data_IF_031139508698
#
_entry.id   IF_031139508698
#
_cell.length_a   1.000
_cell.length_b   1.000
_cell.length_c   1.000
_cell.angle_alpha   90.00
_cell.angle_beta   90.00
_cell.angle_gamma   90.00
#
_symmetry.space_group_name_H-M   'P 1'
#
loop_
_entity.id
_entity.type
_entity.pdbx_description
1 polymer ?
#
# COMPACT_ATOMS: atom_id res chain seq x y z
N UNK A 1 -65.14 -70.30 -32.89
CA UNK A 1 -64.79 -70.58 -31.28
C UNK A 1 -63.66 -69.90 -31.73
N UNK A 2 -63.40 -68.71 -30.98
CA UNK A 2 -62.41 -67.12 -30.74
C UNK A 2 -61.76 -67.16 -29.67
N UNK A 3 -60.11 -67.44 -29.60
CA UNK A 3 -59.46 -67.86 -29.28
C UNK A 3 -58.70 -66.16 -28.55
N UNK A 4 -59.03 -65.79 -27.20
CA UNK A 4 -58.56 -64.51 -26.63
C UNK A 4 -56.92 -65.00 -26.21
N UNK A 5 -56.27 -63.94 -26.67
CA UNK A 5 -54.79 -63.43 -25.89
C UNK A 5 -54.71 -62.25 -25.44
N UNK A 6 -55.27 -62.27 -23.75
CA UNK A 6 -54.97 -61.00 -22.58
C UNK A 6 -53.38 -61.21 -22.84
N UNK A 7 -52.72 -59.61 -23.32
CA UNK A 7 -51.76 -59.09 -23.24
C UNK A 7 -51.26 -58.83 -21.55
N UNK A 8 -50.84 -58.97 -20.63
CA UNK A 8 -49.87 -58.54 -19.91
C UNK A 8 -49.10 -57.44 -19.68
N UNK A 9 -49.67 -55.93 -19.68
CA UNK A 9 -48.44 -55.00 -19.50
C UNK A 9 -47.53 -54.98 -18.19
N UNK A 10 -46.22 -54.99 -18.80
CA UNK A 10 -45.43 -54.73 -18.09
C UNK A 10 -45.43 -53.24 -17.36
N UNK A 11 -45.37 -53.06 -15.58
CA UNK A 11 -45.20 -52.06 -15.01
C UNK A 11 -43.86 -51.18 -15.41
N UNK A 12 -43.36 -49.65 -15.50
CA UNK A 12 -42.01 -49.35 -15.65
C UNK A 12 -41.96 -49.01 -14.52
N UNK A 13 -40.38 -48.88 -13.90
CA UNK A 13 -40.18 -49.00 -13.07
C UNK A 13 -40.02 -47.23 -12.42
N UNK A 14 -40.62 -46.86 -11.43
CA UNK A 14 -40.02 -45.52 -11.14
C UNK A 14 -39.59 -45.07 -10.77
N UNK A 15 -38.43 -45.73 -10.21
CA UNK A 15 -36.96 -45.88 -9.57
C UNK A 15 -36.20 -44.82 -10.40
N UNK A 16 -36.30 -44.64 -11.67
CA UNK A 16 -35.23 -44.16 -13.01
C UNK A 16 -35.38 -42.35 -12.28
N UNK A 17 -36.80 -42.15 -12.33
CA UNK A 17 -37.28 -40.46 -12.14
C UNK A 17 -36.57 -40.08 -10.57
N UNK A 18 -36.45 -40.64 -10.18
CA UNK A 18 -36.27 -40.05 -8.48
C UNK A 18 -34.36 -39.94 -8.52
N UNK A 19 -33.89 -40.81 -9.42
CA UNK A 19 -32.42 -40.76 -9.17
C UNK A 19 -32.44 -39.99 -9.88
N UNK A 20 -33.09 -39.60 -11.27
CA UNK A 20 -32.48 -38.47 -12.08
C UNK A 20 -32.88 -36.99 -11.42
N UNK A 21 -33.91 -37.06 -10.23
CA UNK A 21 -34.08 -35.95 -9.80
C UNK A 21 -33.02 -35.43 -8.72
N UNK A 22 -32.20 -36.45 -8.05
CA UNK A 22 -31.20 -36.43 -7.24
C UNK A 22 -29.98 -36.00 -8.10
N UNK A 23 -29.38 -36.43 -9.13
CA UNK A 23 -28.53 -36.12 -9.94
C UNK A 23 -28.68 -34.56 -10.12
N UNK A 24 -29.50 -34.40 -10.62
CA UNK A 24 -29.46 -32.59 -10.67
C UNK A 24 -29.53 -32.15 -9.73
N UNK A 25 -30.16 -32.26 -8.82
CA UNK A 25 -29.88 -31.22 -7.55
C UNK A 25 -28.47 -31.11 -6.65
N UNK A 26 -27.87 -32.34 -6.60
CA UNK A 26 -26.84 -32.58 -6.72
C UNK A 26 -25.26 -31.71 -7.57
N UNK A 27 -25.76 -31.57 -8.87
CA UNK A 27 -24.90 -31.21 -9.55
C UNK A 27 -25.50 -29.73 -9.55
N UNK A 28 -26.51 -29.34 -9.56
CA UNK A 28 -26.57 -28.06 -9.35
C UNK A 28 -26.64 -27.03 -8.05
N UNK A 29 -26.17 -27.81 -6.94
CA UNK A 29 -25.49 -27.63 -5.89
C UNK A 29 -24.34 -27.24 -5.79
N UNK A 30 -23.43 -28.25 -6.50
CA UNK A 30 -22.02 -28.17 -6.90
C UNK A 30 -22.13 -27.36 -7.76
N UNK A 31 -22.57 -26.56 -8.62
CA UNK A 31 -22.14 -26.12 -9.33
C UNK A 31 -22.15 -24.20 -8.82
N UNK A 32 -23.34 -24.15 -8.15
CA UNK A 32 -23.45 -23.05 -7.41
C UNK A 32 -22.20 -22.81 -6.08
N UNK A 33 -21.50 -23.79 -5.64
CA UNK A 33 -20.57 -23.69 -4.86
C UNK A 33 -19.33 -23.27 -5.83
N UNK A 34 -18.85 -23.78 -6.62
CA UNK A 34 -17.87 -23.33 -7.06
C UNK A 34 -17.64 -21.89 -8.11
N UNK A 35 -18.78 -21.39 -8.27
CA UNK A 35 -19.00 -20.14 -8.73
C UNK A 35 -19.18 -19.11 -7.70
N UNK A 36 -18.78 -19.38 -6.28
CA UNK A 36 -19.21 -18.07 -5.23
C UNK A 36 -17.56 -18.18 -4.43
N UNK A 37 -17.38 -19.62 -4.87
CA UNK A 37 -15.64 -19.81 -3.95
C UNK A 37 -14.77 -19.12 -4.91
N UNK A 38 -14.88 -19.89 -6.18
CA UNK A 38 -13.60 -19.32 -7.03
C UNK A 38 -13.03 -18.30 -6.70
N UNK A 39 -14.03 -17.05 -6.57
CA UNK A 39 -13.42 -15.33 -6.57
C UNK A 39 -12.85 -15.05 -5.38
N UNK A 40 -13.54 -15.66 -4.33
CA UNK A 40 -13.11 -16.01 -3.33
C UNK A 40 -11.62 -16.32 -2.82
N UNK A 41 -11.57 -17.32 -2.91
CA UNK A 41 -10.22 -18.25 -2.91
C UNK A 41 -9.23 -17.68 -3.85
N UNK A 42 -9.34 -17.35 -5.32
CA UNK A 42 -8.56 -16.54 -6.04
C UNK A 42 -8.04 -15.00 -5.68
N UNK A 43 -9.24 -14.20 -4.66
CA UNK A 43 -8.24 -13.28 -4.31
C UNK A 43 -7.98 -13.63 -2.94
N UNK A 44 -8.01 -14.63 -2.06
CA UNK A 44 -6.99 -15.10 -1.18
C UNK A 44 -5.38 -15.53 -1.52
N UNK A 45 -6.06 -16.02 -2.57
CA UNK A 45 -4.57 -16.95 -3.20
C UNK A 45 -3.61 -15.63 -3.68
N UNK A 46 -4.05 -14.87 -4.74
CA UNK A 46 -3.59 -13.59 -5.50
C UNK A 46 -3.64 -12.51 -4.31
N UNK A 47 -4.11 -12.76 -3.35
CA UNK A 47 -3.97 -11.10 -2.50
C UNK A 47 -4.71 -10.00 -2.74
N UNK A 48 -5.17 -9.01 -2.48
CA UNK A 48 -6.17 -8.05 -3.05
C UNK A 48 -5.09 -6.94 -3.48
N UNK A 49 -5.80 -6.70 -4.66
CA UNK A 49 -4.74 -5.67 -5.26
C UNK A 49 -4.49 -4.35 -4.66
N UNK A 50 -3.43 -3.22 -5.06
CA UNK A 50 -3.55 -2.67 -4.67
C UNK A 50 -4.49 -1.20 -4.87
N UNK A 51 -5.39 -0.27 -4.35
CA UNK A 51 -6.11 0.63 -4.94
C UNK A 51 -5.27 1.26 -5.97
N UNK A 52 -5.98 1.93 -7.31
CA UNK A 52 -5.74 2.66 -7.73
C UNK A 52 -5.40 3.92 -7.53
N UNK A 53 -4.10 4.32 -8.10
CA UNK A 53 -3.71 6.19 -7.77
C UNK A 53 -3.35 6.62 -9.07
N UNK A 54 -2.70 7.77 -9.10
CA UNK A 54 -1.94 8.36 -10.13
C UNK A 54 -0.67 8.85 -9.17
N UNK A 55 0.86 7.91 -9.42
CA UNK A 55 1.95 8.50 -9.04
C UNK A 55 2.39 9.88 -8.79
N UNK A 56 1.78 11.06 -9.97
CA UNK A 56 2.15 11.80 -10.49
C UNK A 56 1.43 13.08 -9.32
N UNK A 57 -0.01 12.83 -8.67
CA UNK A 57 -0.88 13.44 -7.66
C UNK A 57 -0.13 13.40 -6.21
N UNK A 58 0.11 12.03 -5.85
CA UNK A 58 0.94 11.51 -4.46
C UNK A 58 2.18 12.62 -4.83
N UNK A 59 3.21 12.81 -5.41
CA UNK A 59 4.46 13.14 -5.82
C UNK A 59 4.54 14.68 -5.54
N UNK A 60 2.77 15.37 -5.87
CA UNK A 60 3.36 16.62 -5.83
C UNK A 60 2.40 16.92 -3.64
N UNK A 61 1.39 15.49 -3.63
CA UNK A 61 1.20 16.03 -2.16
C UNK A 61 2.32 16.04 -1.33
N UNK A 62 3.09 14.95 -1.59
CA UNK A 62 3.95 14.90 -0.52
C UNK A 62 5.32 15.64 -0.56
N UNK A 63 5.43 16.49 -1.74
CA UNK A 63 6.53 17.52 -1.78
C UNK A 63 5.87 18.86 -1.25
N UNK A 64 4.09 19.48 -1.05
CA UNK A 64 3.78 19.64 -0.19
C UNK A 64 3.85 19.93 0.82
N UNK A 65 3.47 18.48 1.36
CA UNK A 65 4.06 18.05 3.23
C UNK A 65 4.96 18.57 3.00
N UNK A 66 6.39 17.90 2.61
CA UNK A 66 7.49 18.14 3.00
C UNK A 66 7.70 19.62 2.81
N UNK A 67 7.38 20.77 2.17
CA UNK A 67 7.77 21.80 2.21
C UNK A 67 7.16 22.94 3.57
N UNK A 68 5.71 22.54 4.23
CA UNK A 68 5.44 22.81 5.62
C UNK A 68 6.30 22.09 6.26
N UNK A 69 6.54 20.90 6.42
CA UNK A 69 7.46 20.06 7.34
C UNK A 69 8.61 20.86 7.42
N UNK A 70 9.50 21.21 6.79
CA UNK A 70 10.53 22.50 6.46
C UNK A 70 10.11 23.38 7.13
N UNK A 71 9.40 24.36 6.67
CA UNK A 71 9.07 25.44 7.19
C UNK A 71 8.51 25.57 8.48
N UNK A 72 8.30 23.91 9.17
CA UNK A 72 7.62 24.11 10.77
C UNK A 72 8.72 23.95 11.70
N UNK A 73 9.90 23.64 10.84
CA UNK A 73 11.30 23.17 11.21
C UNK A 73 11.54 24.43 11.84
N UNK A 74 11.37 25.56 11.25
CA UNK A 74 10.90 27.19 11.63
C UNK A 74 12.28 28.29 10.87
N UNK A 75 12.40 29.18 11.42
CA UNK A 75 13.54 30.01 10.85
C UNK A 75 14.63 29.88 10.77
N UNK A 76 15.60 29.42 12.09
CA UNK A 76 16.95 28.87 11.93
C UNK A 76 16.87 27.30 11.07
N UNK A 77 16.00 26.78 10.73
CA UNK A 77 16.40 25.66 10.03
C UNK A 77 17.21 25.75 9.31
N UNK A 78 18.25 25.13 8.56
CA UNK A 78 19.61 25.17 8.21
C UNK A 78 18.61 24.86 6.68
N UNK A 79 19.51 25.08 5.65
CA UNK A 79 18.87 24.69 3.97
C UNK A 79 19.19 23.70 3.81
N UNK A 80 18.23 22.80 3.55
CA UNK A 80 18.35 21.06 2.56
C UNK A 80 19.37 20.91 2.38
N UNK A 81 20.07 19.65 2.48
CA UNK A 81 21.38 19.31 1.50
C UNK A 81 20.89 18.67 0.10
N UNK A 82 21.02 19.62 -0.71
CA UNK A 82 21.12 19.35 -2.04
C UNK A 82 21.22 17.75 -3.02
N UNK A 83 22.14 17.15 -2.26
CA UNK A 83 22.40 15.95 -2.48
C UNK A 83 21.56 15.02 -2.05
N UNK A 84 20.97 15.00 -0.75
CA UNK A 84 19.95 14.14 -0.33
C UNK A 84 18.44 14.88 -0.09
N UNK A 85 18.03 15.68 -1.12
CA UNK A 85 16.95 15.65 -0.99
C UNK A 85 16.25 15.48 -2.49
N UNK A 86 15.80 14.05 -2.58
CA UNK A 86 15.27 13.05 -3.39
C UNK A 86 14.00 13.06 -3.91
N UNK A 87 13.42 13.19 -4.40
CA UNK A 87 12.05 12.56 -5.30
C UNK A 87 11.96 11.09 -5.82
N UNK A 88 11.19 9.87 -5.22
CA UNK A 88 11.68 8.90 -6.11
C UNK A 88 10.71 7.51 -6.09
N UNK A 89 10.46 6.68 -6.68
CA UNK A 89 9.41 5.60 -7.10
C UNK A 89 10.05 4.54 -5.50
N UNK A 90 8.88 3.72 -4.99
CA UNK A 90 9.43 2.96 -3.85
C UNK A 90 8.73 1.61 -4.73
N UNK A 91 9.57 0.12 -4.45
CA UNK A 91 9.11 -0.84 -4.58
C UNK A 91 7.71 -1.30 -3.66
N UNK A 92 6.81 -1.70 -4.16
CA UNK A 92 5.92 -2.78 -3.89
C UNK A 92 5.72 -3.96 -3.32
N UNK A 93 5.28 -4.44 -2.28
CA UNK A 93 5.44 -5.98 -1.56
C UNK A 93 4.50 -6.76 -2.61
N UNK A 94 4.45 -7.70 -2.53
CA UNK A 94 3.13 -8.80 -2.90
C UNK A 94 2.15 -8.99 -2.10
N UNK A 95 1.16 -8.60 -2.13
CA UNK A 95 0.04 -8.86 -1.42
C UNK A 95 -0.15 -10.10 -1.17
N UNK A 96 0.19 -11.42 -1.81
CA UNK A 96 -0.35 -12.50 -2.19
C UNK A 96 -0.10 -13.22 -0.89
N UNK A 97 -0.61 -14.75 -0.40
CA UNK A 97 -0.41 -15.55 0.63
C UNK A 97 0.85 -16.63 -0.57
N UNK A 98 0.70 -16.54 -1.81
CA UNK A 98 1.92 -17.95 -2.19
C UNK A 98 2.40 -17.30 -3.31
N UNK A 99 3.25 -15.84 -3.06
CA UNK A 99 3.96 -14.92 -4.41
C UNK A 99 5.61 -15.84 -4.00
N UNK A 100 6.27 -16.22 -5.35
CA UNK A 100 7.99 -16.21 -5.37
C UNK A 100 8.04 -14.85 -5.52
N UNK A 101 7.04 -14.01 -5.86
CA UNK A 101 7.83 -12.43 -6.10
C UNK A 101 7.57 -11.96 -4.81
N UNK A 102 8.74 -10.95 -4.66
CA UNK A 102 8.65 -9.97 -3.47
C UNK A 102 8.53 -8.59 -4.03
N UNK A 103 7.84 -8.00 -5.31
CA UNK A 103 7.40 -6.65 -5.67
C UNK A 103 6.26 -7.37 -6.42
N UNK A 104 5.44 -6.10 -6.44
CA UNK A 104 4.44 -6.48 -7.06
C UNK A 104 4.68 -5.75 -7.96
N UNK A 105 4.88 -5.83 -9.38
CA UNK A 105 5.28 -4.89 -10.43
C UNK A 105 4.11 -4.00 -11.28
N UNK A 106 2.75 -3.78 -10.82
CA UNK A 106 2.07 -3.00 -11.12
C UNK A 106 1.79 -2.02 -10.06
N UNK A 107 2.62 -1.74 -8.90
CA UNK A 107 2.38 -0.76 -8.00
C UNK A 107 3.17 -0.23 -7.79
N UNK A 108 3.51 1.04 -7.29
CA UNK A 108 4.40 2.17 -7.12
C UNK A 108 4.37 2.45 -5.73
N UNK A 109 4.87 2.82 -4.28
CA UNK A 109 5.30 3.64 -3.66
C UNK A 109 5.75 5.12 -4.28
N UNK A 110 5.49 6.47 -3.56
CA UNK A 110 6.08 7.73 -3.98
C UNK A 110 7.14 7.78 -2.61
N UNK A 111 8.11 8.30 -2.61
CA UNK A 111 8.79 8.29 -1.29
C UNK A 111 9.63 10.24 -1.68
N UNK A 112 9.26 11.15 -0.88
CA UNK A 112 10.12 12.28 -1.08
C UNK A 112 10.77 12.74 0.25
N UNK A 113 12.27 12.60 0.27
CA UNK A 113 13.28 12.54 0.44
C UNK A 113 14.21 13.71 1.23
N UNK A 114 14.86 14.17 2.35
CA UNK A 114 15.32 15.39 2.19
C UNK A 114 15.99 15.86 3.00
N UNK A 115 17.24 15.98 4.03
CA UNK A 115 17.80 16.14 5.12
C UNK A 115 18.24 17.41 5.24
N UNK A 116 18.40 18.33 6.51
CA UNK A 116 19.74 19.14 6.78
C UNK A 116 20.58 18.62 8.04
N UNK A 117 21.91 19.65 7.49
CA UNK A 117 22.59 19.22 8.44
C UNK A 117 22.81 20.11 9.57
N UNK A 118 23.98 19.52 10.30
CA UNK A 118 24.61 21.32 11.79
C UNK A 118 23.96 21.17 12.34
N UNK A 119 22.67 20.32 12.55
CA UNK A 119 21.93 20.59 13.86
C UNK A 119 22.05 19.96 14.89
N UNK A 120 22.80 20.27 16.27
CA UNK A 120 23.09 19.87 17.63
C UNK A 120 21.63 19.34 18.40
N UNK A 121 21.45 18.52 18.74
CA UNK A 121 20.82 17.37 19.45
C UNK A 121 19.22 18.41 20.00
N UNK A 122 19.52 19.39 21.13
CA UNK A 122 18.83 20.08 21.36
C UNK A 122 18.21 20.84 20.61
N UNK A 123 18.55 21.70 19.50
CA UNK A 123 17.90 22.30 18.50
C UNK A 123 17.18 21.51 17.61
N UNK A 124 17.75 20.06 17.51
CA UNK A 124 16.87 19.03 16.61
C UNK A 124 15.75 18.78 17.19
N UNK A 125 15.93 18.28 18.62
CA UNK A 125 14.75 17.54 19.65
C UNK A 125 13.54 18.82 19.22
N UNK A 126 14.15 20.18 19.39
CA UNK A 126 13.19 21.16 18.79
C UNK A 126 12.30 21.40 17.85
N UNK A 127 12.91 21.03 17.17
CA UNK A 127 12.30 21.38 15.70
C UNK A 127 11.81 20.10 15.26
N UNK A 128 11.95 18.77 15.65
CA UNK A 128 11.54 17.61 15.33
C UNK A 128 9.68 17.67 16.51
N UNK A 129 10.19 18.01 17.10
CA UNK A 129 8.66 18.80 18.14
C UNK A 129 7.57 19.91 17.63
N UNK A 130 8.51 20.89 16.65
CA UNK A 130 7.68 21.49 16.27
C UNK A 130 6.98 21.12 14.70
N UNK A 131 7.67 20.87 14.01
CA UNK A 131 7.24 19.95 12.79
C UNK A 131 6.13 18.70 13.36
N UNK A 132 6.44 18.01 14.37
CA UNK A 132 5.45 17.00 14.88
C UNK A 132 4.07 17.66 15.68
N UNK A 133 4.46 19.19 16.15
CA UNK A 133 3.07 19.73 16.32
C UNK A 133 2.21 20.36 14.90
N UNK A 134 2.80 21.01 13.76
CA UNK A 134 2.15 20.90 12.99
C UNK A 134 1.23 20.06 11.59
N UNK A 135 2.12 18.64 11.95
CA UNK A 135 1.42 17.54 11.62
C UNK A 135 -0.05 16.90 12.33
N UNK A 136 -0.06 17.09 13.43
CA UNK A 136 -0.77 16.84 14.50
C UNK A 136 -2.11 18.14 14.42
N UNK A 137 -1.67 19.35 14.37
CA UNK A 137 -2.24 20.40 14.01
C UNK A 137 -3.23 20.11 12.74
N UNK A 138 -2.80 19.27 11.41
CA UNK A 138 -3.26 18.65 10.66
C UNK A 138 -3.92 17.88 10.65
N UNK A 139 -3.89 17.46 11.52
CA UNK A 139 -5.08 16.28 11.58
C UNK A 139 -4.18 14.88 11.33
N UNK A 140 -2.71 14.62 11.72
CA UNK A 140 -1.83 13.58 11.35
C UNK A 140 -2.20 12.67 12.55
N UNK A 141 -2.04 10.92 12.73
CA UNK A 141 -2.06 10.51 13.69
C UNK A 141 -0.39 10.14 13.81
N UNK A 142 -0.10 10.42 15.03
CA UNK A 142 1.28 10.10 15.62
C UNK A 142 1.55 8.16 15.86
N UNK A 143 2.55 7.75 15.45
CA UNK A 143 2.43 6.39 15.22
C UNK A 143 3.50 5.64 16.44
N UNK A 144 5.08 6.05 15.49
CA UNK A 144 5.79 5.06 17.02
C UNK A 144 7.14 6.92 17.16
N UNK A 145 7.31 6.98 18.48
CA UNK A 145 8.80 7.39 18.58
C UNK A 145 9.64 6.74 19.17
N UNK A 146 10.65 6.92 19.26
CA UNK A 146 11.85 6.65 19.87
C UNK A 146 12.89 7.74 19.98
N UNK A 147 13.72 7.53 21.08
CA UNK A 147 14.72 8.35 21.41
C UNK A 147 15.93 7.33 21.96
N UNK A 148 17.26 6.86 21.21
CA UNK A 148 18.08 6.00 21.36
C UNK A 148 19.02 6.75 21.76
N UNK A 149 19.26 7.80 21.81
CA UNK A 149 20.39 8.96 22.26
C UNK A 149 21.19 8.40 23.27
N UNK A 150 20.72 7.91 24.25
CA UNK A 150 21.22 7.14 25.63
C UNK A 150 22.71 6.35 25.24
N UNK A 151 22.31 5.66 23.92
CA UNK A 151 23.72 4.38 23.68
C UNK A 151 24.75 5.16 22.52
N UNK A 152 25.00 6.65 22.25
CA UNK A 152 25.33 7.21 21.65
C UNK A 152 25.97 7.19 20.42
N UNK A 153 24.92 6.18 19.79
CA UNK A 153 24.54 5.35 18.16
C UNK A 153 23.37 5.64 17.56
N UNK A 154 22.64 6.32 18.58
CA UNK A 154 20.98 6.07 18.41
C UNK A 154 20.69 7.48 17.93
N UNK A 155 19.14 7.85 17.43
CA UNK A 155 18.40 9.11 17.26
C UNK A 155 17.61 8.80 18.06
N UNK A 156 16.81 9.90 17.85
CA UNK A 156 15.32 10.36 18.21
C UNK A 156 14.80 10.81 16.90
N UNK A 157 13.10 10.26 17.17
CA UNK A 157 12.64 10.15 15.55
C UNK A 157 10.73 9.92 16.40
N UNK A 158 9.98 10.06 15.18
CA UNK A 158 8.91 10.37 15.20
C UNK A 158 8.37 9.58 13.84
N UNK A 159 7.29 9.21 13.41
CA UNK A 159 6.27 8.72 12.49
C UNK A 159 4.92 9.08 12.79
N UNK A 160 4.39 9.91 12.08
CA UNK A 160 2.99 10.48 11.50
C UNK A 160 2.91 9.73 9.72
N UNK A 161 0.98 9.34 10.40
CA UNK A 161 0.30 8.93 9.54
C UNK A 161 -1.40 9.80 8.96
N UNK A 162 -1.16 10.05 7.90
CA UNK A 162 -2.30 11.04 7.50
C UNK A 162 -3.21 9.64 7.32
N UNK A 163 -4.75 9.85 8.09
CA UNK A 163 -5.93 8.90 8.28
C UNK A 163 -6.27 9.05 7.14
N UNK A 164 -6.38 10.37 5.72
CA UNK A 164 -7.42 10.20 4.53
C UNK A 164 -6.65 9.72 3.50
N UNK A 165 -5.66 9.77 3.27
CA UNK A 165 -4.61 9.29 2.47
C UNK A 165 -3.66 7.85 2.85
N UNK A 166 -3.22 7.67 4.13
CA UNK A 166 -2.54 6.77 4.14
C UNK A 166 -0.70 6.94 3.97
N UNK A 167 -0.66 8.01 3.58
CA UNK A 167 0.48 8.74 3.46
C UNK A 167 1.29 9.10 4.71
N UNK A 168 2.66 9.19 4.85
CA UNK A 168 3.71 8.78 6.02
C UNK A 168 4.23 9.55 6.22
N UNK A 169 4.63 10.74 7.29
CA UNK A 169 5.99 11.70 7.62
C UNK A 169 6.97 10.67 8.68
N UNK A 170 8.20 10.41 8.13
CA UNK A 170 8.79 10.43 9.79
C UNK A 170 10.05 11.47 9.53
N UNK A 171 10.37 11.48 10.71
CA UNK A 171 10.94 12.24 11.04
C UNK A 171 12.35 11.83 12.10
N UNK A 172 13.21 11.41 11.75
CA UNK A 172 14.94 11.02 12.42
C UNK A 172 15.34 12.49 12.77
N UNK A 173 16.62 12.46 13.68
CA UNK A 173 17.76 13.02 13.91
C UNK A 173 18.61 11.83 14.56
N UNK A 174 19.99 11.61 14.24
CA UNK A 174 21.13 11.06 14.04
C UNK A 174 22.20 11.55 14.37
N UNK A 175 22.77 10.51 15.58
CA UNK A 175 24.16 11.07 15.81
C UNK A 175 25.31 9.80 14.94
N UNK A 176 26.59 9.95 14.80
CA UNK A 176 27.16 11.56 14.79
C UNK A 176 27.09 12.16 14.08
N UNK A 177 26.37 12.01 13.09
CA UNK A 177 26.02 12.63 11.96
C UNK A 177 25.53 14.18 12.13
N UNK A 178 24.84 14.11 13.22
CA UNK A 178 23.97 15.58 13.22
C UNK A 178 22.95 16.25 12.37
N UNK A 179 22.49 14.76 11.29
CA UNK A 179 21.50 15.30 10.69
C UNK A 179 20.20 14.72 11.19
N UNK A 180 19.22 15.54 10.45
CA UNK A 180 17.99 15.57 10.27
C UNK A 180 17.26 15.28 9.12
N UNK A 181 16.95 13.84 9.16
CA UNK A 181 16.58 13.10 7.93
C UNK A 181 14.33 13.56 8.06
N UNK A 182 14.05 13.52 6.52
CA UNK A 182 12.45 13.81 6.98
C UNK A 182 12.44 12.69 5.34
N UNK A 183 11.70 11.79 5.38
CA UNK A 183 10.90 11.11 4.71
C UNK A 183 9.11 11.49 4.53
N UNK A 184 8.71 11.65 3.48
CA UNK A 184 7.42 11.67 3.58
C UNK A 184 6.98 10.51 2.11
N UNK A 185 5.99 9.41 2.59
CA UNK A 185 5.96 7.85 1.64
C UNK A 185 4.63 8.05 1.52
N UNK A 186 4.23 8.25 0.16
CA UNK A 186 2.50 7.65 0.41
C UNK A 186 2.65 6.00 0.25
N UNK A 187 1.60 5.34 0.57
CA UNK A 187 1.35 3.73 0.56
C UNK A 187 1.10 3.62 -1.18
N UNK A 188 1.67 2.58 -1.36
CA UNK A 188 1.56 1.25 -2.81
C UNK A 188 -0.10 1.57 -2.79
N UNK A 189 0.24 1.98 -4.44
CA UNK A 189 -1.02 2.37 -5.77
C UNK A 189 -0.77 1.29 -6.58
N UNK A 190 -1.61 1.12 -7.24
CA UNK A 190 -1.78 0.49 -8.72
C UNK A 190 -1.58 1.85 -9.52
N UNK A 191 -0.67 1.70 -10.47
CA UNK A 191 -0.54 2.96 -11.50
C UNK A 191 -1.97 2.88 -12.86
N UNK A 192 -2.49 3.23 -13.10
CA UNK A 192 -3.67 3.41 -14.23
C UNK A 192 -2.47 2.55 -15.49
N UNK A 193 -3.66 2.28 -16.24
CA UNK A 193 -2.97 2.00 -17.34
C UNK A 193 -2.86 3.04 -18.36
N UNK A 194 -1.92 2.57 -19.60
CA UNK A 194 -1.70 3.69 -20.30
C UNK A 194 -1.05 5.13 -19.73
N UNK A 195 -0.24 5.03 -18.38
CA UNK A 195 0.15 5.94 -17.33
C UNK A 195 1.68 6.55 -18.29
N UNK A 196 1.84 7.81 -18.77
CA UNK A 196 2.85 8.17 -19.65
C UNK A 196 4.10 7.93 -18.84
N UNK A 197 4.46 7.76 -17.76
CA UNK A 197 5.62 7.77 -17.13
C UNK A 197 5.61 6.40 -16.67
N UNK A 198 5.02 5.17 -16.55
CA UNK A 198 4.81 3.96 -16.27
C UNK A 198 5.48 3.03 -17.22
N UNK A 199 6.87 2.97 -17.40
CA UNK A 199 7.68 2.49 -17.65
C UNK A 199 8.23 0.85 -17.17
N UNK A 200 8.56 -0.22 -18.29
CA UNK A 200 9.34 -1.05 -17.00
C UNK A 200 8.60 -2.29 -17.04
N UNK A 201 9.14 -3.33 -16.28
CA UNK A 201 8.50 -4.54 -15.67
C UNK A 201 9.69 -4.64 -14.59
N UNK A 202 10.11 -4.35 -13.33
CA UNK A 202 8.82 -3.45 -12.59
C UNK A 202 8.65 -2.35 -13.10
N UNK A 203 7.36 -1.64 -12.53
CA UNK A 203 7.21 -0.80 -12.96
C UNK A 203 7.92 0.26 -12.45
N UNK A 204 8.66 1.66 -13.44
CA UNK A 204 9.36 2.30 -13.01
C UNK A 204 8.61 3.58 -13.52
N UNK A 205 8.84 5.12 -12.03
CA UNK A 205 7.68 5.83 -12.50
C UNK A 205 9.06 6.90 -12.40
N UNK A 206 9.53 8.22 -13.07
CA UNK A 206 10.11 8.88 -13.13
C UNK A 206 9.58 10.17 -12.52
N UNK A 207 10.11 10.67 -11.39
CA UNK A 207 9.70 11.88 -10.68
C UNK A 207 9.68 13.37 -11.83
N UNK A 208 9.23 14.49 -11.54
CA UNK A 208 9.58 15.77 -11.57
C UNK A 208 11.09 16.10 -10.48
N UNK A 209 11.80 17.13 -10.83
CA UNK A 209 13.01 17.31 -9.68
C UNK A 209 11.99 17.42 -7.94
N UNK A 210 12.79 17.46 -6.96
CA UNK A 210 12.08 17.81 -5.95
C UNK A 210 11.86 19.11 -5.88
N UNK A 211 11.05 19.72 -4.96
CA UNK A 211 11.49 21.05 -4.79
C UNK A 211 12.79 21.81 -4.18
N UNK A 212 12.79 23.02 -4.92
CA UNK A 212 13.53 23.79 -4.16
C UNK A 212 13.87 23.86 -2.82
N UNK A 213 15.35 23.83 -2.49
CA UNK A 213 15.51 24.00 -1.00
C UNK A 213 15.19 25.50 -1.17
#
# INVERSE_FOLDING_TARGET
>A
MRTGIQRQGRPRPRTTVIAALLAALVLGAAGTAALTTGPLADRLWRGRPYPAADPDTAAERLQDRSRRVHADLGPTAPATDPGHNVLRSERCPVRAAVSSERTDRSAVGVLHSWTVGGMGGAAAREALRRAGEGLRADGWEAGYAYDDEANGRGGVGARYEDPDTGDIVALQWSLPAGRLLVEAESPCRTVPEGHPKATGKPLTWVPKTPFAP
#
